data_IF_607164801787
#
_entry.id   IF_607164801787
#
_cell.length_a   1.000
_cell.length_b   1.000
_cell.length_c   1.000
_cell.angle_alpha   90.00
_cell.angle_beta   90.00
_cell.angle_gamma   90.00
#
_symmetry.space_group_name_H-M   'P 1'
#
loop_
_entity.id
_entity.type
_entity.pdbx_description
1 polymer ?
#
# COMPACT_ATOMS: atom_id res chain seq x y z
N UNK A 1 9.40 23.98 -0.25
CA UNK A 1 9.29 22.81 0.07
C UNK A 1 8.86 22.84 1.93
N UNK A 2 7.93 22.62 2.52
CA UNK A 2 7.83 22.62 3.53
C UNK A 2 7.43 21.10 4.00
N UNK A 3 8.33 20.79 5.50
CA UNK A 3 8.58 19.58 5.97
C UNK A 3 7.45 19.22 6.71
N UNK A 4 6.82 18.06 6.88
CA UNK A 4 5.72 17.74 7.16
C UNK A 4 6.19 17.14 8.65
N UNK A 5 6.70 15.49 8.70
CA UNK A 5 7.38 14.77 9.14
C UNK A 5 8.00 13.73 8.54
N UNK A 6 9.39 13.34 9.53
CA UNK A 6 10.04 12.24 9.23
C UNK A 6 10.04 10.52 9.38
N UNK A 7 10.02 10.09 8.64
CA UNK A 7 9.28 8.63 8.75
C UNK A 7 10.59 8.08 9.65
N UNK A 8 10.44 7.10 10.78
CA UNK A 8 11.83 6.39 10.66
C UNK A 8 11.51 5.18 10.59
N UNK A 9 11.19 4.30 9.56
CA UNK A 9 11.19 2.76 9.26
C UNK A 9 12.15 1.46 9.05
N UNK A 10 11.87 0.39 8.70
CA UNK A 10 12.72 -0.78 9.00
C UNK A 10 12.38 -1.51 7.91
N UNK A 11 12.78 -2.67 7.18
CA UNK A 11 13.12 -3.37 6.43
C UNK A 11 12.11 -4.35 7.26
N UNK A 12 11.32 -5.13 6.46
CA UNK A 12 9.70 -6.01 6.64
C UNK A 12 10.27 -7.47 5.86
N UNK A 13 10.41 -8.66 6.49
CA UNK A 13 11.48 -9.47 6.32
C UNK A 13 12.61 -9.65 5.82
N UNK A 14 12.71 -10.71 4.52
CA UNK A 14 14.31 -10.54 3.84
C UNK A 14 14.27 -9.28 2.88
N UNK A 15 12.77 -8.35 2.70
CA UNK A 15 13.70 -7.41 1.98
C UNK A 15 14.45 -6.39 2.00
N UNK A 16 15.68 -5.98 0.96
CA UNK A 16 16.07 -4.93 0.85
C UNK A 16 15.61 -3.33 0.42
N UNK A 17 14.60 -3.22 1.03
CA UNK A 17 13.80 -2.01 0.81
C UNK A 17 12.60 -1.62 1.49
N UNK A 18 12.02 -0.59 1.83
CA UNK A 18 10.93 -0.07 3.18
C UNK A 18 9.51 -0.63 2.63
N UNK A 19 8.64 -1.07 2.90
CA UNK A 19 7.72 -1.87 2.40
C UNK A 19 6.37 -1.05 2.36
N UNK A 20 5.89 -1.21 1.08
CA UNK A 20 4.47 0.02 0.77
C UNK A 20 3.56 -0.01 1.76
N UNK A 21 3.19 -1.13 2.57
CA UNK A 21 2.47 -1.70 3.70
C UNK A 21 2.77 -0.46 4.59
N UNK A 22 4.06 -0.31 5.28
CA UNK A 22 4.75 0.50 6.07
C UNK A 22 4.35 2.15 5.99
N UNK A 23 5.07 2.42 5.01
CA UNK A 23 4.98 3.96 4.20
C UNK A 23 3.52 3.88 4.50
N UNK A 24 2.58 3.16 3.69
CA UNK A 24 0.51 3.27 4.11
C UNK A 24 0.47 3.71 5.40
N UNK A 25 0.49 3.32 6.09
CA UNK A 25 0.69 2.93 8.07
C UNK A 25 1.12 4.31 8.50
N UNK A 26 2.45 4.49 8.02
CA UNK A 26 2.72 5.64 8.52
C UNK A 26 2.40 7.07 8.00
N UNK A 27 2.05 6.96 6.63
CA UNK A 27 1.21 8.36 5.82
C UNK A 27 -0.56 8.13 6.71
N UNK A 28 -0.76 7.37 6.98
CA UNK A 28 -2.01 7.36 7.56
C UNK A 28 -2.20 8.12 9.22
N UNK A 29 -0.78 7.55 9.60
CA UNK A 29 -0.80 8.30 11.17
C UNK A 29 -0.45 9.76 11.06
N UNK A 30 0.18 9.89 9.73
CA UNK A 30 -0.11 11.67 9.08
C UNK A 30 -1.17 12.43 8.74
N UNK A 31 -1.75 11.41 8.60
CA UNK A 31 -3.46 11.54 7.79
C UNK A 31 -4.22 12.09 8.98
N UNK A 32 -4.04 11.50 9.93
CA UNK A 32 -4.52 11.40 11.23
C UNK A 32 -4.17 12.93 12.07
N UNK A 33 -2.89 12.59 12.27
CA UNK A 33 -2.06 13.82 13.44
C UNK A 33 -2.29 15.53 12.29
N UNK A 34 -2.14 15.09 11.30
CA UNK A 34 -2.44 16.70 10.42
C UNK A 34 -4.29 17.22 10.64
N UNK A 35 -5.20 15.85 11.15
CA UNK A 35 -6.50 16.67 11.19
C UNK A 35 -7.51 16.46 9.67
N UNK A 36 -6.82 15.53 8.74
CA UNK A 36 -7.41 15.64 7.53
C UNK A 36 -7.83 14.01 6.62
N UNK A 37 -8.21 13.00 7.80
CA UNK A 37 -8.78 12.34 7.86
C UNK A 37 -7.52 10.61 7.23
N UNK A 38 -7.75 10.24 6.25
CA UNK A 38 -6.97 8.74 6.03
C UNK A 38 -5.92 9.21 4.75
N UNK A 39 -5.37 7.98 4.50
CA UNK A 39 -4.91 8.10 2.97
C UNK A 39 -5.78 7.73 1.92
N UNK A 40 -6.20 8.50 0.88
CA UNK A 40 -7.47 8.08 -0.08
C UNK A 40 -6.14 7.65 -1.07
N UNK A 41 -4.83 7.64 -1.67
CA UNK A 41 -4.37 7.46 -2.23
C UNK A 41 -2.78 7.52 -2.51
N UNK A 42 -2.01 6.33 -2.17
CA UNK A 42 -0.95 6.37 -2.33
C UNK A 42 0.03 5.69 -3.77
N UNK A 43 0.94 6.55 -4.71
CA UNK A 43 1.40 6.13 -5.53
C UNK A 43 3.09 6.06 -5.32
N UNK A 44 3.91 4.86 -5.76
CA UNK A 44 5.24 4.54 -5.73
C UNK A 44 6.03 5.00 -6.91
N UNK A 45 6.41 5.20 -7.21
CA UNK A 45 7.41 5.75 -8.64
C UNK A 45 8.91 4.65 -8.19
N UNK A 46 9.48 4.28 -7.08
CA UNK A 46 10.21 3.54 -6.99
C UNK A 46 10.15 3.18 -5.67
N UNK A 47 11.24 2.00 -5.76
CA UNK A 47 11.45 1.11 -3.90
C UNK A 47 12.20 2.29 -2.97
N UNK A 48 11.89 2.44 -1.69
CA UNK A 48 13.14 3.00 -0.68
C UNK A 48 13.93 2.22 -0.36
N UNK A 49 15.10 2.84 0.29
CA UNK A 49 16.26 1.91 0.66
C UNK A 49 16.83 3.25 2.09
N UNK A 50 16.27 3.49 1.92
CA UNK A 50 16.75 4.95 3.25
C UNK A 50 15.27 5.27 3.86
N UNK A 51 15.47 5.66 4.86
CA UNK A 51 14.46 6.54 5.40
C UNK A 51 14.02 8.05 4.67
N UNK A 52 12.61 7.84 5.23
CA UNK A 52 11.36 9.16 4.36
C UNK A 52 11.29 10.20 5.15
N UNK A 53 11.52 11.68 4.49
CA UNK A 53 10.70 12.61 4.59
C UNK A 53 9.30 12.85 3.89
N UNK A 54 8.50 13.22 4.87
CA UNK A 54 7.32 13.47 3.84
C UNK A 54 7.18 15.04 4.53
N UNK A 55 6.89 15.79 2.71
CA UNK A 55 6.74 17.13 2.44
C UNK A 55 5.77 17.50 1.81
N UNK A 56 4.67 18.76 1.37
CA UNK A 56 4.14 19.25 1.05
C UNK A 56 3.76 20.36 -0.21
N UNK A 57 5.00 20.10 -0.33
CA UNK A 57 5.01 21.32 -1.38
C UNK A 57 5.96 19.65 -2.63
N UNK A 58 5.49 20.22 -3.96
CA UNK A 58 6.46 18.80 -5.04
C UNK A 58 7.56 19.78 -5.03
N UNK A 59 8.59 18.16 -5.06
CA UNK A 59 10.08 18.83 -5.17
C UNK A 59 10.18 19.05 -6.69
N UNK A 60 11.41 20.08 -6.51
CA UNK A 60 11.49 20.52 -8.16
C UNK A 60 12.13 19.45 -8.71
N UNK A 61 13.09 18.90 -8.20
CA UNK A 61 13.02 17.50 -9.44
C UNK A 61 12.41 16.00 -9.03
N UNK A 62 11.25 15.99 -10.15
CA UNK A 62 10.66 14.44 -9.81
C UNK A 62 11.04 13.48 -9.96
N UNK A 63 12.46 13.43 -9.81
CA UNK A 63 13.05 12.12 -10.04
C UNK A 63 13.67 11.87 -8.20
N UNK A 64 13.54 13.08 -7.12
CA UNK A 64 13.98 12.47 -6.32
C UNK A 64 12.56 12.06 -5.42
N UNK A 65 11.20 12.24 -5.82
CA UNK A 65 10.13 11.55 -5.14
C UNK A 65 9.88 9.62 -5.44
N UNK A 66 9.93 9.18 -4.36
CA UNK A 66 9.50 7.78 -3.65
C UNK A 66 7.83 7.72 -3.99
N UNK A 67 7.50 8.55 -3.46
CA UNK A 67 6.08 8.29 -3.49
C UNK A 67 5.38 9.61 -3.44
N UNK A 68 4.09 9.36 -3.65
CA UNK A 68 2.85 10.60 -3.71
C UNK A 68 1.75 10.40 -3.07
N UNK A 69 1.44 10.80 -1.93
CA UNK A 69 -0.15 10.45 -1.19
C UNK A 69 -1.32 11.36 -1.48
N UNK A 70 -2.24 11.10 -1.82
CA UNK A 70 -3.37 11.98 -1.64
C UNK A 70 -4.38 11.60 -0.17
N UNK A 71 -4.19 12.88 0.93
CA UNK A 71 -4.64 12.28 2.50
C UNK A 71 -6.14 13.45 2.44
N UNK A 72 -7.05 13.13 3.19
CA UNK A 72 -8.17 13.59 2.92
C UNK A 72 -9.67 12.93 4.12
N UNK A 73 -10.76 13.41 3.91
CA UNK A 73 -12.12 12.74 3.84
C UNK A 73 -12.85 13.18 5.61
N UNK A 74 -11.91 14.52 6.33
CA UNK A 74 -12.62 14.73 7.28
C UNK A 74 -13.66 16.12 7.07
N UNK A 75 -14.36 16.38 7.22
CA UNK A 75 -15.23 17.56 7.03
C UNK A 75 -14.14 19.25 7.35
N UNK A 76 -13.06 18.85 8.60
CA UNK A 76 -11.79 20.04 8.26
C UNK A 76 -10.82 19.74 7.20
N UNK A 77 -11.00 18.59 6.18
CA UNK A 77 -10.14 19.03 5.57
C UNK A 77 -11.02 19.03 3.87
N UNK A 78 -11.73 19.77 3.53
CA UNK A 78 -12.36 20.17 2.80
C UNK A 78 -12.09 19.86 0.95
N UNK A 79 -10.29 19.78 0.98
CA UNK A 79 -9.68 19.21 -0.44
C UNK A 79 -9.09 18.26 0.26
N UNK A 80 -8.70 16.78 -0.82
CA UNK A 80 -7.95 16.11 -0.76
C UNK A 80 -6.33 16.77 -0.74
N UNK A 81 -5.27 16.96 0.11
CA UNK A 81 -4.27 17.35 0.28
C UNK A 81 -3.20 16.61 -0.09
N UNK A 82 -2.10 17.12 -0.93
CA UNK A 82 -1.04 16.00 -1.62
C UNK A 82 0.09 16.58 -0.72
N UNK A 83 1.01 14.90 -0.60
CA UNK A 83 2.00 14.83 0.26
C UNK A 83 2.67 14.09 -0.81
N UNK A 84 4.34 14.50 -0.82
CA UNK A 84 5.41 13.38 -1.50
C UNK A 84 6.37 13.20 -0.04
N UNK A 85 6.76 12.06 -0.74
CA UNK A 85 7.82 10.95 0.28
C UNK A 85 9.11 11.30 -0.84
N UNK A 86 10.20 11.72 0.29
CA UNK A 86 11.54 11.65 -0.84
C UNK A 86 12.71 11.06 0.03
N UNK A 87 13.50 10.30 -0.35
CA UNK A 87 14.55 10.03 0.65
C UNK A 87 15.83 10.63 1.12
N UNK A 88 15.77 10.42 2.63
CA UNK A 88 17.13 10.97 3.18
C UNK A 88 18.84 10.25 2.82
N UNK A 89 19.30 11.08 3.56
CA UNK A 89 20.84 10.45 3.50
C UNK A 89 21.21 9.36 4.40
N UNK A 90 20.06 9.40 5.37
CA UNK A 90 20.21 8.55 6.06
C UNK A 90 19.44 7.03 5.83
N UNK A 91 20.37 6.26 6.15
CA UNK A 91 20.33 4.76 6.24
C UNK A 91 19.32 3.89 6.75
N UNK A 92 18.71 2.87 6.70
CA UNK A 92 17.89 1.85 7.48
C UNK A 92 18.65 0.68 7.68
N UNK A 93 18.45 0.71 8.88
CA UNK A 93 19.50 -0.48 9.95
C UNK A 93 19.11 -1.37 10.32
N UNK A 94 17.55 -1.27 10.76
CA UNK A 94 16.95 -2.65 11.02
C UNK A 94 15.86 -3.01 9.88
N UNK A 95 15.36 -4.12 10.78
CA UNK A 95 14.73 -5.44 10.35
C UNK A 95 13.72 -6.30 11.25
N UNK A 96 12.92 -6.34 10.64
CA UNK A 96 12.23 -7.04 11.58
C UNK A 96 11.06 -8.37 10.58
N UNK A 97 11.54 -9.57 11.24
CA UNK A 97 10.44 -10.97 10.52
C UNK A 97 8.99 -10.74 10.08
N UNK A 98 8.93 -10.99 8.84
CA UNK A 98 7.55 -10.81 8.57
C UNK A 98 6.66 -12.32 8.09
N UNK A 99 6.01 -13.06 8.62
CA UNK A 99 5.37 -14.02 7.63
C UNK A 99 4.24 -14.15 6.94
N UNK A 100 4.61 -13.47 5.59
CA UNK A 100 3.98 -13.60 4.85
C UNK A 100 3.07 -14.79 4.43
N UNK A 101 3.66 -16.17 4.64
CA UNK A 101 2.45 -17.35 4.81
C UNK A 101 1.64 -17.58 5.65
N UNK A 102 1.69 -16.87 6.47
CA UNK A 102 0.14 -16.54 8.01
C UNK A 102 -0.43 -15.78 7.52
N UNK A 103 0.57 -14.77 7.19
CA UNK A 103 -0.35 -13.51 6.21
C UNK A 103 -1.79 -14.30 5.49
N UNK A 104 -1.33 -15.01 4.34
CA UNK A 104 -2.17 -15.59 3.53
C UNK A 104 -3.29 -16.57 3.81
N UNK A 105 -2.73 -17.04 5.10
CA UNK A 105 -3.24 -18.98 5.73
C UNK A 105 -4.56 -18.63 5.29
N UNK A 106 -5.44 -19.49 4.84
CA UNK A 106 -6.84 -19.70 4.61
C UNK A 106 -7.13 -18.70 3.46
N UNK A 107 -6.53 -18.11 2.59
CA UNK A 107 -7.07 -17.31 1.67
C UNK A 107 -7.11 -18.58 0.09
N UNK A 108 -8.39 -18.79 -0.32
CA UNK A 108 -8.66 -19.51 -1.06
C UNK A 108 -8.93 -18.32 -3.08
N UNK A 109 -8.16 -18.92 -3.52
CA UNK A 109 -7.75 -18.68 -5.36
C UNK A 109 -9.04 -19.33 -6.44
N UNK A 110 -9.81 -18.39 -6.95
CA UNK A 110 -10.03 -19.03 -8.11
C UNK A 110 -9.77 -18.13 -9.29
N UNK A 111 -9.01 -19.25 -9.91
CA UNK A 111 -8.36 -18.63 -10.94
C UNK A 111 -9.17 -18.02 -12.26
N UNK A 112 -10.22 -19.68 -12.47
CA UNK A 112 -11.67 -19.10 -13.64
C UNK A 112 -12.14 -17.45 -12.73
N UNK A 113 -12.45 -17.50 -11.56
CA UNK A 113 -13.38 -15.52 -11.43
C UNK A 113 -12.02 -14.91 -11.33
N UNK A 114 -10.79 -15.32 -11.39
CA UNK A 114 -9.14 -14.64 -11.41
C UNK A 114 -9.39 -13.67 -10.00
N UNK A 115 -9.88 -14.67 -8.43
CA UNK A 115 -10.02 -13.30 -7.70
C UNK A 115 -9.37 -14.64 -6.49
N UNK A 116 -9.34 -13.64 -5.30
CA UNK A 116 -8.85 -14.21 -3.80
C UNK A 116 -9.81 -13.88 -2.83
N UNK A 117 -10.13 -14.88 -1.90
CA UNK A 117 -10.70 -14.43 -0.73
C UNK A 117 -10.06 -15.02 0.55
N UNK A 118 -10.80 -14.06 1.86
CA UNK A 118 -10.26 -14.62 2.65
C UNK A 118 -10.96 -14.21 3.80
N UNK A 119 -11.50 -14.74 5.72
CA UNK A 119 -11.46 -14.23 6.54
C UNK A 119 -10.68 -13.79 6.95
N UNK A 120 -10.48 -12.39 7.70
CA UNK A 120 -9.61 -11.39 8.31
C UNK A 120 -9.51 -12.44 9.38
N UNK A 121 -7.38 -11.99 9.11
CA UNK A 121 -7.18 -12.47 10.65
C UNK A 121 -6.77 -11.19 11.06
N UNK A 122 -6.93 -10.87 12.24
CA UNK A 122 -7.55 -9.81 13.29
C UNK A 122 -6.26 -9.29 13.62
N UNK A 123 -5.11 -10.55 13.45
CA UNK A 123 -3.45 -10.37 13.87
C UNK A 123 -2.69 -9.58 13.10
N UNK A 124 -3.18 -8.99 11.95
CA UNK A 124 -2.55 -8.35 11.29
C UNK A 124 -3.06 -7.07 10.42
N UNK A 125 -2.57 -6.10 9.91
CA UNK A 125 -3.09 -4.88 9.52
C UNK A 125 -3.67 -5.25 8.13
N UNK A 126 -4.77 -4.69 8.23
CA UNK A 126 -5.82 -4.95 6.66
C UNK A 126 -5.42 -4.92 5.78
N UNK A 127 -4.11 -3.71 5.70
CA UNK A 127 -3.12 -3.61 4.15
C UNK A 127 -2.35 -4.47 3.92
N UNK A 128 -1.97 -5.29 5.52
CA UNK A 128 -0.81 -6.24 5.10
C UNK A 128 -1.77 -7.09 4.37
N UNK A 129 -2.52 -7.86 4.52
CA UNK A 129 -3.64 -8.96 3.97
C UNK A 129 -3.79 -8.80 2.61
N UNK A 130 -4.19 -7.12 2.47
CA UNK A 130 -4.95 -7.22 0.95
C UNK A 130 -3.28 -6.98 0.06
N UNK A 131 -2.41 -6.25 0.74
CA UNK A 131 -1.17 -6.57 -0.22
C UNK A 131 -0.77 -8.17 -0.22
N UNK A 132 -0.89 -8.96 0.74
CA UNK A 132 -0.25 -10.18 1.03
C UNK A 132 -1.23 -10.71 0.00
N UNK A 133 -2.09 -11.01 -0.17
CA UNK A 133 -3.52 -11.29 -1.26
C UNK A 133 -3.19 -11.52 -2.53
N UNK A 134 -3.12 -9.81 -2.31
CA UNK A 134 -2.82 -9.60 -3.86
C UNK A 134 -1.66 -10.26 -4.59
N UNK A 135 -0.20 -10.11 -3.89
CA UNK A 135 0.94 -10.82 -4.45
C UNK A 135 0.49 -12.20 -4.71
N UNK A 136 -0.27 -12.98 -3.39
CA UNK A 136 -0.67 -14.41 -4.20
C UNK A 136 -1.59 -14.59 -5.20
N UNK A 137 -2.27 -13.66 -5.49
CA UNK A 137 -3.20 -13.51 -6.93
C UNK A 137 -2.54 -13.57 -8.08
N UNK A 138 -1.73 -12.37 -8.05
CA UNK A 138 -0.58 -12.12 -9.27
C UNK A 138 0.02 -13.37 -9.30
N UNK A 139 0.85 -14.20 -8.56
CA UNK A 139 1.60 -15.90 -8.81
C UNK A 139 0.68 -16.47 -9.16
N UNK A 140 -0.64 -16.49 -8.93
CA UNK A 140 -1.84 -17.45 -9.04
C UNK A 140 -1.90 -17.50 -10.79
N UNK A 141 -2.36 -16.43 -10.84
CA UNK A 141 -2.69 -15.96 -12.62
C UNK A 141 -1.35 -15.68 -13.42
N UNK A 142 -0.61 -15.28 -13.11
CA UNK A 142 0.70 -14.92 -13.88
C UNK A 142 1.97 -15.15 -13.55
N UNK A 143 2.08 -16.09 -12.96
CA UNK A 143 3.17 -16.71 -12.29
C UNK A 143 4.42 -16.40 -11.43
N UNK A 144 4.95 -17.50 -10.69
CA UNK A 144 5.90 -16.51 -9.11
C UNK A 144 6.72 -15.21 -10.21
N UNK A 145 6.96 -13.96 -9.36
CA UNK A 145 7.64 -13.04 -10.16
C UNK A 145 7.88 -12.13 -8.68
N UNK A 146 8.10 -11.18 -9.14
CA UNK A 146 8.76 -9.89 -8.39
C UNK A 146 8.02 -8.98 -8.02
N UNK A 147 6.25 -8.81 -7.75
CA UNK A 147 5.62 -8.16 -7.66
C UNK A 147 5.70 -6.80 -6.78
N UNK A 148 5.78 -5.67 -7.32
CA UNK A 148 5.81 -4.73 -6.16
C UNK A 148 4.56 -3.79 -6.10
N UNK A 149 3.63 -3.68 -4.57
CA UNK A 149 2.92 -2.74 -4.26
C UNK A 149 3.42 -0.85 -5.51
N UNK A 150 2.34 -0.99 -6.12
CA UNK A 150 2.65 0.54 -6.96
C UNK A 150 1.56 1.50 -6.23
N UNK A 151 0.60 1.12 -6.30
CA UNK A 151 -0.48 1.86 -6.17
C UNK A 151 -1.61 1.39 -5.13
N UNK A 152 -2.37 2.24 -4.44
CA UNK A 152 -3.61 1.88 -3.75
C UNK A 152 -4.62 3.55 -3.87
N UNK A 153 -5.44 2.98 -4.45
CA UNK A 153 -6.84 4.19 -4.85
C UNK A 153 -7.95 3.50 -3.49
N UNK A 154 -8.16 4.10 -2.07
CA UNK A 154 -8.99 3.92 -1.65
C UNK A 154 -10.56 4.90 -1.59
N UNK A 155 -11.53 4.52 -1.87
CA UNK A 155 -12.84 5.10 -1.95
C UNK A 155 -13.13 6.28 -0.04
N UNK A 156 -13.05 5.06 1.22
CA UNK A 156 -13.42 5.75 2.19
C UNK A 156 -11.83 4.87 3.28
N UNK A 157 -11.91 5.32 4.61
CA UNK A 157 -10.83 4.57 5.50
C UNK A 157 -11.23 3.14 5.01
N UNK A 158 -9.83 2.37 5.35
CA UNK A 158 -10.31 0.90 5.09
C UNK A 158 -10.72 0.72 6.49
N UNK A 159 -11.54 0.33 6.64
CA UNK A 159 -12.23 -0.44 7.82
C UNK A 159 -11.62 -1.96 8.57
N UNK A 160 -10.68 -1.72 9.88
CA UNK A 160 -10.62 -2.71 10.14
C UNK A 160 -11.62 -3.06 10.82
N UNK A 161 -12.57 -3.63 11.07
CA UNK A 161 -13.42 -4.20 11.66
C UNK A 161 -13.93 -5.22 10.64
N UNK A 162 -13.88 -5.13 9.20
CA UNK A 162 -14.19 -5.61 8.32
C UNK A 162 -13.93 -7.41 8.69
N UNK A 163 -14.88 -8.69 8.29
CA UNK A 163 -14.36 -9.93 8.42
C UNK A 163 -14.28 -10.98 7.48
N UNK A 164 -14.68 -10.12 6.10
CA UNK A 164 -13.79 -10.71 4.77
C UNK A 164 -13.54 -10.05 3.75
N UNK A 165 -12.41 -10.17 3.18
CA UNK A 165 -11.69 -9.99 2.38
C UNK A 165 -11.74 -10.39 0.92
N UNK A 166 -11.95 -9.87 -0.55
CA UNK A 166 -12.31 -10.18 -1.79
C UNK A 166 -11.38 -9.29 -2.25
N UNK A 167 -10.82 -9.65 -3.54
CA UNK A 167 -9.79 -9.11 -4.51
C UNK A 167 -10.29 -9.52 -5.47
N UNK A 168 -10.17 -9.11 -6.82
CA UNK A 168 -11.03 -9.44 -8.29
C UNK A 168 -10.13 -8.60 -9.21
N UNK A 169 -9.14 -9.56 -9.96
CA UNK A 169 -8.49 -8.99 -11.00
C UNK A 169 -9.10 -8.36 -11.83
N UNK A 170 -9.19 -7.24 -12.48
CA UNK A 170 -9.98 -6.56 -13.33
C UNK A 170 -9.16 -6.75 -14.77
N UNK A 171 -7.76 -6.31 -14.58
CA UNK A 171 -6.71 -6.12 -15.69
C UNK A 171 -5.59 -6.50 -15.60
N UNK A 172 -4.88 -6.98 -16.64
CA UNK A 172 -2.99 -7.06 -16.59
C UNK A 172 -2.62 -6.21 -18.03
N UNK A 173 -2.02 -5.06 -17.85
CA UNK A 173 -1.73 -4.37 -18.84
C UNK A 173 -0.58 -4.94 -19.38
N UNK A 174 -0.23 -5.46 -20.43
CA UNK A 174 1.23 -5.96 -21.18
C UNK A 174 1.62 -6.82 -19.78
N UNK A 175 1.20 -7.61 -18.82
CA UNK A 175 1.63 -8.97 -18.17
C UNK A 175 2.28 -7.57 -17.12
N UNK A 176 2.70 -6.68 -17.24
CA UNK A 176 3.75 -5.86 -16.02
C UNK A 176 2.32 -5.48 -15.16
N UNK A 177 1.19 -4.21 -15.40
CA UNK A 177 0.53 -3.71 -14.57
C UNK A 177 -0.62 -4.41 -14.30
N UNK A 178 -0.90 -5.02 -12.74
CA UNK A 178 -2.04 -6.09 -12.92
C UNK A 178 -2.79 -4.74 -11.78
N UNK A 179 -4.35 -4.80 -11.82
CA UNK A 179 -4.86 -3.73 -11.23
C UNK A 179 -6.15 -4.58 -10.76
N UNK A 180 -6.13 -4.98 -9.69
CA UNK A 180 -7.45 -5.61 -8.85
C UNK A 180 -8.59 -4.47 -8.17
N UNK A 181 -9.73 -5.10 -7.71
CA UNK A 181 -10.62 -4.19 -6.83
C UNK A 181 -10.53 -5.03 -5.84
N UNK A 182 -10.32 -4.16 -4.74
CA UNK A 182 -10.88 -4.84 -3.50
C UNK A 182 -12.06 -4.68 -2.90
N UNK A 183 -12.51 -5.49 -2.36
CA UNK A 183 -14.09 -5.77 -1.51
C UNK A 183 -13.63 -6.12 0.35
N UNK A 184 -14.40 -4.91 1.07
CA UNK A 184 -14.75 -5.91 2.30
C UNK A 184 -16.12 -6.03 2.61
N UNK A 185 -15.99 -6.94 3.01
CA UNK A 185 -17.90 -7.43 2.86
C UNK A 185 -18.73 -7.19 2.19
N UNK A 186 -18.62 -7.28 1.27
CA UNK A 186 -19.13 -7.45 -0.27
C UNK A 186 -19.16 -6.17 -0.94
N UNK A 187 -18.55 -5.07 0.21
CA UNK A 187 -18.14 -3.14 -0.40
C UNK A 187 -16.98 -2.97 -1.48
N UNK A 188 -17.10 -2.29 -2.47
CA UNK A 188 -16.00 -2.32 -2.89
C UNK A 188 -15.15 -0.86 -2.65
N UNK A 189 -14.30 -1.06 -1.89
CA UNK A 189 -13.41 0.05 -0.90
C UNK A 189 -12.33 0.11 -1.50
N UNK A 190 -11.56 0.18 -2.37
CA UNK A 190 -10.25 -0.26 -3.00
C UNK A 190 -10.17 -0.35 -4.57
N UNK A 191 -8.86 0.43 -5.16
CA UNK A 191 -7.93 -0.35 -5.96
C UNK A 191 -6.96 0.05 -5.87
N UNK A 192 -5.84 -1.20 -6.04
CA UNK A 192 -4.46 -1.76 -5.52
C UNK A 192 -4.23 -2.15 -7.42
N UNK A 193 -3.12 -1.72 -7.15
CA UNK A 193 -1.96 -2.40 -8.39
C UNK A 193 -0.51 -2.57 -8.07
N UNK A 194 -0.46 -3.95 -8.88
CA UNK A 194 1.05 -4.16 -8.93
C UNK A 194 1.63 -3.67 -10.16
N UNK A 195 2.89 -3.75 -10.16
CA UNK A 195 3.88 -3.50 -11.25
C UNK A 195 4.84 -4.97 -10.98
N UNK A 196 5.19 -5.85 -12.25
CA UNK A 196 6.03 -6.80 -12.04
C UNK A 196 7.31 -6.29 -12.61
N UNK A 197 8.43 -6.40 -11.30
CA UNK A 197 9.73 -5.89 -11.24
C UNK A 197 10.65 -6.97 -12.16
#
# INVERSE_FOLDING_TARGET
MSFIESLVLKFKGERAYLHGTDIYQALSSVAEKQGCGHVKRVVFRRAAIRQLDVVDQAPVDPAVVVAQADIGGFESCSASRKLWLIERDDEVSERYGYPEDQVVAGSVVSEQKKSITKHRNKEFLLIEEVVAMHKKLCNALFGSGNWLFSQLDVAERLDDGAEEILLVNKSCLSGRLVVSEVFLDQEKVATIRFVRS
#
